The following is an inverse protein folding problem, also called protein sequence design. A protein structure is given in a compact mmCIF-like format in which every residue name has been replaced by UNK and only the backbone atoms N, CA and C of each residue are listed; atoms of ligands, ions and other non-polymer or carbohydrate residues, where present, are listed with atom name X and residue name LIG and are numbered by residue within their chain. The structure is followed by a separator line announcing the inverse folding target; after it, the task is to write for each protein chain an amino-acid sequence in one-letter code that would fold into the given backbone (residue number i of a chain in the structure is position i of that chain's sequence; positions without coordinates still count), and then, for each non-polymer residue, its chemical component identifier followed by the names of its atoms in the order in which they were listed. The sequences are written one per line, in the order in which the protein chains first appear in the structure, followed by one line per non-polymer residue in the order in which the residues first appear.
data_IF_663355759239
#
_entry.id   IF_663355759239
#
_cell.length_a   1.000
_cell.length_b   1.000
_cell.length_c   1.000
_cell.angle_alpha   90.00
_cell.angle_beta   90.00
_cell.angle_gamma   90.00
#
_symmetry.space_group_name_H-M   'P 1'
#
loop_
_entity.id
_entity.type
_entity.pdbx_description
1 polymer ?
#
# COMPACT_ATOMS: atom_id res chain seq x y z
N UNK A 1 -13.48 1.65 -27.79
CA UNK A 1 -13.63 2.30 -27.09
C UNK A 1 -13.37 2.12 -25.42
N UNK A 2 -13.36 0.42 -25.11
CA UNK A 2 -13.18 0.06 -23.86
C UNK A 2 -11.86 -0.02 -24.40
N UNK A 3 -11.05 -0.11 -24.69
CA UNK A 3 -9.20 -0.29 -24.99
C UNK A 3 -8.71 0.85 -24.34
N UNK A 4 -9.44 2.04 -25.01
CA UNK A 4 -8.58 3.80 -24.64
C UNK A 4 -8.87 3.82 -23.15
N UNK A 5 -10.05 3.42 -22.03
CA UNK A 5 -10.02 3.40 -20.87
C UNK A 5 -9.30 2.43 -19.83
N UNK A 6 -9.08 1.53 -20.32
CA UNK A 6 -8.43 0.69 -20.31
C UNK A 6 -6.63 1.38 -19.98
N UNK A 7 -6.85 1.23 -21.36
CA UNK A 7 -4.68 1.98 -21.74
C UNK A 7 -4.92 3.30 -20.33
N UNK A 8 -5.56 4.10 -20.23
CA UNK A 8 -5.45 5.29 -19.69
C UNK A 8 -5.47 4.86 -18.13
N UNK A 9 -6.26 4.13 -17.66
CA UNK A 9 -5.76 3.56 -15.99
C UNK A 9 -4.89 2.27 -15.64
N UNK A 10 -4.33 1.87 -17.12
CA UNK A 10 -3.15 1.20 -16.81
C UNK A 10 -1.73 1.79 -16.66
N UNK A 11 -2.28 3.35 -17.46
CA UNK A 11 -0.87 4.08 -17.70
C UNK A 11 -0.55 4.79 -16.12
N UNK A 12 -1.85 5.19 -15.61
CA UNK A 12 -2.24 6.36 -14.19
C UNK A 12 -1.50 5.36 -13.14
N UNK A 13 -1.92 4.19 -13.43
CA UNK A 13 -1.04 3.10 -12.15
C UNK A 13 -0.23 2.63 -12.28
N UNK A 14 0.41 2.19 -13.38
CA UNK A 14 1.56 2.28 -13.61
C UNK A 14 2.76 3.02 -12.70
N UNK A 15 2.61 4.74 -13.26
CA UNK A 15 3.27 5.74 -12.80
C UNK A 15 3.19 5.52 -11.76
N UNK A 16 1.71 5.51 -11.20
CA UNK A 16 1.99 5.67 -9.14
C UNK A 16 2.98 4.46 -8.50
N UNK A 17 2.68 3.19 -9.02
CA UNK A 17 3.15 1.96 -8.66
C UNK A 17 4.70 2.18 -8.56
N UNK A 18 5.33 2.70 -9.69
CA UNK A 18 6.47 2.37 -10.08
C UNK A 18 7.27 3.95 -9.31
N UNK A 19 6.68 5.04 -9.09
CA UNK A 19 7.09 6.12 -7.99
C UNK A 19 7.03 5.35 -6.42
N UNK A 20 6.04 4.49 -5.95
CA UNK A 20 5.91 4.23 -4.81
C UNK A 20 7.06 3.18 -4.33
N UNK A 21 7.55 2.03 -5.69
CA UNK A 21 8.22 0.99 -5.36
C UNK A 21 9.70 1.95 -5.06
N UNK A 22 10.09 3.22 -6.24
CA UNK A 22 11.15 3.60 -6.48
C UNK A 22 11.44 4.65 -4.55
N UNK A 23 10.74 4.62 -4.13
CA UNK A 23 10.38 5.12 -2.32
C UNK A 23 10.73 4.13 -1.76
N UNK A 24 10.27 3.36 -2.04
CA UNK A 24 10.14 2.20 -0.62
C UNK A 24 11.66 1.60 -1.20
N UNK A 25 12.26 1.22 -2.04
CA UNK A 25 13.37 0.38 -2.47
C UNK A 25 14.82 1.47 -1.62
N UNK A 26 14.27 3.02 -0.81
CA UNK A 26 15.13 4.23 -0.53
C UNK A 26 15.07 3.45 1.28
N UNK A 27 13.87 3.11 1.89
CA UNK A 27 13.43 2.50 2.90
C UNK A 27 13.72 1.38 3.36
N UNK A 28 14.90 1.14 4.28
CA UNK A 28 15.92 -0.15 4.53
C UNK A 28 14.77 -1.20 5.36
N UNK A 29 14.39 -0.13 6.77
CA UNK A 29 13.19 -0.57 7.75
C UNK A 29 12.07 -1.28 7.16
N UNK A 30 11.92 -2.89 7.12
CA UNK A 30 10.50 -3.60 6.96
C UNK A 30 9.53 -2.94 7.88
N UNK A 31 9.88 -2.24 8.31
CA UNK A 31 8.33 -1.85 9.38
C UNK A 31 7.60 -0.36 8.86
N UNK A 32 8.48 0.40 8.69
CA UNK A 32 8.14 1.76 7.79
C UNK A 32 8.54 1.28 6.58
N UNK A 33 8.76 0.36 5.68
CA UNK A 33 8.37 0.36 4.49
C UNK A 33 6.85 -1.04 4.33
N UNK A 34 6.51 -1.41 5.10
CA UNK A 34 5.00 -1.56 5.58
C UNK A 34 3.89 -0.62 5.36
N UNK A 35 3.86 0.71 6.66
CA UNK A 35 3.99 1.32 7.27
C UNK A 35 3.23 2.58 6.16
N UNK A 36 4.51 2.44 4.87
CA UNK A 36 4.42 3.91 3.77
C UNK A 36 3.68 3.21 3.05
N UNK A 37 4.11 2.00 2.79
CA UNK A 37 3.71 1.16 1.02
C UNK A 37 1.97 1.25 1.15
N UNK A 38 0.85 0.72 2.55
CA UNK A 38 0.08 1.09 2.51
C UNK A 38 -0.63 2.25 2.98
N UNK A 39 -0.16 3.61 3.34
CA UNK A 39 -0.19 4.43 3.97
C UNK A 39 -0.39 5.39 2.24
N UNK A 40 0.77 4.95 1.03
CA UNK A 40 1.16 5.62 -0.09
C UNK A 40 -0.55 5.46 -0.98
N UNK A 41 -1.10 3.93 -0.52
CA UNK A 41 -2.12 3.88 -1.54
C UNK A 41 -3.55 4.34 -0.90
N UNK A 42 -3.72 4.20 0.28
CA UNK A 42 -4.78 4.58 0.88
C UNK A 42 -4.88 6.47 0.37
N UNK A 43 -4.21 7.14 1.13
CA UNK A 43 -3.95 8.23 0.53
C UNK A 43 -4.27 8.58 -1.00
N UNK A 44 -3.36 8.29 -1.80
CA UNK A 44 -3.72 8.04 -3.47
C UNK A 44 -5.36 7.66 -3.50
N UNK A 45 -5.70 6.98 -2.56
CA UNK A 45 -7.20 6.68 -3.24
C UNK A 45 -8.07 7.61 -2.38
N UNK A 46 -7.82 8.29 -1.40
CA UNK A 46 -8.42 9.33 -0.84
C UNK A 46 -8.53 11.04 -1.55
N UNK A 47 -7.37 10.87 -2.14
CA UNK A 47 -7.28 12.22 -3.24
C UNK A 47 -7.41 11.86 -4.80
N UNK A 48 -7.90 10.53 -5.10
CA UNK A 48 -8.59 10.25 -6.34
C UNK A 48 -9.55 8.90 -6.08
N UNK A 49 -10.19 9.43 -5.97
CA UNK A 49 -11.80 8.22 -5.66
C UNK A 49 -11.65 7.22 -6.53
N UNK A 50 -11.83 7.68 -8.10
CA UNK A 50 -11.77 7.51 -9.27
C UNK A 50 -10.94 5.97 -9.32
N UNK A 51 -9.38 6.59 -9.17
CA UNK A 51 -8.32 5.39 -8.96
C UNK A 51 -8.59 4.61 -7.59
N UNK A 52 -9.00 4.96 -6.84
CA UNK A 52 -9.59 4.36 -5.49
C UNK A 52 -10.50 3.05 -5.78
N UNK A 53 -11.55 3.24 -6.72
CA UNK A 53 -12.30 2.10 -7.71
C UNK A 53 -11.62 1.22 -8.50
N UNK A 54 -10.76 1.86 -8.97
CA UNK A 54 -10.22 0.60 -10.09
C UNK A 54 -9.28 -0.14 -9.11
N UNK A 55 -8.35 0.34 -8.28
CA UNK A 55 -8.23 -0.87 -7.22
C UNK A 55 -8.96 -1.55 -6.86
N UNK A 56 -9.66 -1.24 -6.54
CA UNK A 56 -10.81 -2.47 -6.15
C UNK A 56 -11.25 -3.23 -7.12
N UNK A 57 -11.79 -2.87 -7.96
CA UNK A 57 -12.25 -3.38 -9.12
C UNK A 57 -11.31 -4.47 -9.47
N UNK A 58 -9.73 -3.78 -9.71
CA UNK A 58 -8.65 -4.85 -10.66
C UNK A 58 -8.30 -5.88 -9.31
N UNK A 59 -8.56 -5.74 -7.89
CA UNK A 59 -8.31 -6.76 -6.97
C UNK A 59 -9.44 -7.94 -6.72
N UNK A 60 -10.76 -7.61 -7.21
CA UNK A 60 -11.69 -8.13 -7.50
C UNK A 60 -11.58 -9.61 -8.30
N UNK A 61 -10.88 -9.24 -9.54
CA UNK A 61 -10.52 -10.04 -10.55
C UNK A 61 -9.45 -10.56 -10.51
N UNK A 62 -8.40 -10.37 -9.71
CA UNK A 62 -7.04 -10.94 -9.93
C UNK A 62 -6.48 -10.72 -8.30
N UNK A 63 -4.71 -10.74 -8.47
CA UNK A 63 -4.30 -10.05 -7.15
C UNK A 63 -4.46 -9.18 -6.82
N UNK A 64 -4.11 -9.02 -5.39
CA UNK A 64 -4.93 -7.93 -4.53
C UNK A 64 -3.40 -6.74 -4.87
N UNK A 65 -4.13 -5.84 -5.75
CA UNK A 65 -3.48 -4.70 -5.99
C UNK A 65 -2.60 -4.71 -7.18
N UNK A 66 -2.66 -5.90 -7.90
CA UNK A 66 -1.77 -6.65 -8.87
C UNK A 66 -0.86 -7.37 -8.37
N UNK A 67 0.46 -8.01 -9.29
CA UNK A 67 0.99 -8.75 -9.18
C UNK A 67 2.39 -8.74 -8.97
N UNK A 68 2.90 -6.97 -8.93
CA UNK A 68 3.79 -6.72 -8.92
C UNK A 68 3.65 -6.40 -6.81
N UNK A 69 2.63 -5.73 -6.30
CA UNK A 69 2.53 -5.28 -5.58
C UNK A 69 2.54 -5.97 -4.57
N UNK A 70 2.11 -7.24 -4.94
CA UNK A 70 1.71 -8.23 -4.53
C UNK A 70 2.43 -9.16 -3.78
N UNK A 71 3.67 -9.55 -4.72
CA UNK A 71 4.91 -9.81 -4.53
C UNK A 71 6.37 -8.75 -4.06
N UNK A 72 6.16 -7.61 -3.81
CA UNK A 72 6.94 -6.51 -2.76
C UNK A 72 6.18 -6.43 -1.60
N UNK A 73 4.82 -6.73 -1.25
CA UNK A 73 4.50 -6.84 -0.01
C UNK A 73 5.13 -8.23 0.87
N UNK A 74 4.85 -9.19 0.18
CA UNK A 74 5.51 -10.43 0.46
C UNK A 74 6.47 -10.22 0.59
N UNK A 75 7.78 -9.29 -0.22
CA UNK A 75 9.02 -9.56 -0.11
C UNK A 75 9.61 -8.54 0.74
N UNK A 76 8.88 -7.64 1.62
CA UNK A 76 8.64 -6.73 2.68
C UNK A 76 8.78 -7.11 3.83
N UNK A 77 7.31 -8.30 3.90
CA UNK A 77 7.30 -9.09 5.18
C UNK A 77 8.61 -10.38 4.76
N UNK A 78 9.10 -10.95 4.42
CA UNK A 78 9.59 -11.79 4.25
C UNK A 78 10.99 -11.36 4.95
N UNK A 79 11.44 -10.12 4.42
CA UNK A 79 12.29 -9.21 4.98
C UNK A 79 12.50 -8.80 7.13
N UNK A 80 11.57 -8.67 7.05
CA UNK A 80 10.77 -8.30 8.19
C UNK A 80 10.87 -9.30 9.36
N UNK A 81 10.33 -10.32 8.81
CA UNK A 81 10.72 -11.85 9.58
C UNK A 81 11.99 -12.04 9.71
N UNK A 82 13.00 -12.15 8.54
CA UNK A 82 14.43 -12.31 8.63
C UNK A 82 14.93 -11.48 9.82
N UNK A 83 14.49 -10.32 9.87
CA UNK A 83 15.04 -9.20 10.59
C UNK A 83 14.56 -9.51 12.44
N UNK A 84 14.16 -10.35 12.23
CA UNK A 84 13.12 -10.11 13.62
C UNK A 84 12.31 -9.33 14.42
N UNK A 85 11.97 -8.17 13.44
CA UNK A 85 10.58 -7.13 13.45
C UNK A 85 9.29 -7.66 13.17
N UNK A 86 9.29 -8.47 12.07
CA UNK A 86 7.91 -9.28 12.52
C UNK A 86 7.63 -10.41 13.20
N UNK A 87 6.56 -11.09 14.25
CA UNK A 87 6.71 -12.23 14.98
C UNK A 87 5.18 -12.71 13.90
N UNK A 88 5.94 -13.59 12.63
CA UNK A 88 4.71 -13.81 11.54
C UNK A 88 5.02 -15.73 11.56
N UNK A 89 4.00 -16.66 11.27
CA UNK A 89 4.52 -17.74 10.73
C UNK A 89 4.97 -17.77 9.28
N UNK A 90 4.59 -17.13 8.50
CA UNK A 90 5.33 -17.07 6.82
C UNK A 90 5.00 -15.97 6.31
N UNK A 91 5.89 -15.44 5.15
CA UNK A 91 5.68 -14.11 4.73
C UNK A 91 3.99 -14.09 3.96
N UNK A 92 3.60 -14.69 3.19
CA UNK A 92 2.38 -14.99 2.75
C UNK A 92 1.14 -14.59 3.90
N UNK A 93 1.41 -15.42 5.08
CA UNK A 93 0.73 -14.74 6.27
C UNK A 93 0.57 -13.00 6.77
N UNK A 94 1.71 -12.74 6.70
CA UNK A 94 2.27 -11.23 6.87
C UNK A 94 1.77 -10.55 5.55
N UNK A 95 1.63 -11.15 3.99
CA UNK A 95 1.30 -10.48 2.96
C UNK A 95 -0.18 -10.33 3.27
N UNK A 96 -0.80 -10.77 3.48
CA UNK A 96 -2.57 -11.25 3.61
C UNK A 96 -2.60 -10.75 4.86
N UNK A 97 -2.52 -10.43 6.00
CA UNK A 97 -2.96 -8.97 6.91
C UNK A 97 -2.71 -7.69 6.10
N UNK A 98 -1.12 -7.54 5.34
CA UNK A 98 -1.12 -6.26 5.08
C UNK A 98 -1.94 -5.61 4.16
N UNK A 99 -2.13 -6.79 2.43
CA UNK A 99 -2.61 -6.31 1.56
C UNK A 99 -4.42 -6.42 1.81
N UNK A 100 -5.23 -7.64 2.44
CA UNK A 100 -5.91 -7.47 2.74
C UNK A 100 -6.72 -6.69 3.89
N UNK A 101 -6.37 -6.27 4.92
CA UNK A 101 -6.60 -4.97 5.77
C UNK A 101 -6.10 -3.77 4.37
N UNK A 102 -5.31 -3.04 4.09
CA UNK A 102 -5.14 -2.64 2.93
C UNK A 102 -6.22 -2.31 2.03
N UNK A 103 -6.88 -3.14 1.23
CA UNK A 103 -8.12 -3.51 0.26
C UNK A 103 -9.11 -3.22 1.45
N UNK A 104 -9.85 -3.67 2.72
CA UNK A 104 -10.73 -3.28 3.25
C UNK A 104 -11.00 -2.06 3.36
N UNK A 105 -10.06 -1.11 3.71
CA UNK A 105 -9.58 -0.07 4.29
C UNK A 105 -9.68 1.18 3.38
N UNK A 106 -9.44 1.00 2.02
CA UNK A 106 -10.08 1.32 0.88
C UNK A 106 -11.10 1.09 0.64
N UNK A 107 -12.16 0.14 1.06
CA UNK A 107 -13.26 0.04 0.57
C UNK A 107 -13.94 1.08 1.27
N UNK A 108 -13.56 0.92 2.67
CA UNK A 108 -14.23 2.06 3.70
C UNK A 108 -14.45 3.30 3.45
N UNK A 109 -12.91 3.54 2.85
CA UNK A 109 -12.69 4.94 2.54
C UNK A 109 -13.57 5.52 1.05
N UNK A 110 -13.84 4.46 0.41
CA UNK A 110 -14.83 4.55 -0.97
C UNK A 110 -16.46 4.59 -0.66
N UNK A 111 -16.67 4.17 0.03
CA UNK A 111 -18.37 4.02 0.59
C UNK A 111 -18.81 5.37 1.57
N UNK A 112 -17.15 5.52 2.48
CA UNK A 112 -17.58 6.88 3.59
C UNK A 112 -16.61 7.86 3.76
N UNK A 113 -16.79 8.45 4.68
CA UNK A 113 -15.38 9.87 4.67
C UNK A 113 -14.73 9.89 6.17
N UNK A 114 -13.77 8.39 6.19
CA UNK A 114 -13.10 8.48 7.95
C UNK A 114 -12.27 9.70 7.58
N UNK A 115 -11.93 9.50 9.25
CA UNK A 115 -10.71 11.24 9.44
C UNK A 115 -9.51 10.95 8.78
N UNK A 116 -8.85 12.23 8.67
CA UNK A 116 -7.73 12.41 7.73
C UNK A 116 -6.60 11.40 8.37
N UNK A 117 -6.44 11.11 9.62
CA UNK A 117 -5.71 10.08 9.82
C UNK A 117 -5.86 9.07 9.93
N UNK A 118 -7.14 8.26 9.33
CA UNK A 118 -7.51 7.06 8.97
C UNK A 118 -6.45 6.21 8.22
N UNK A 119 -5.39 6.76 7.40
CA UNK A 119 -4.05 6.09 6.54
C UNK A 119 -3.32 5.55 7.94
N UNK A 120 -3.13 6.57 9.12
CA UNK A 120 -1.98 6.15 9.63
C UNK A 120 -2.47 5.32 11.05
N UNK A 121 -4.55 5.24 11.09
CA UNK A 121 -4.69 4.54 12.12
C UNK A 121 -4.57 2.79 11.50
N UNK A 122 -5.03 2.51 10.49
CA UNK A 122 -4.59 1.45 9.50
C UNK A 122 -2.93 0.83 9.81
N UNK A 123 -2.31 1.54 9.50
CA UNK A 123 -0.85 1.37 9.10
C UNK A 123 -0.56 0.75 11.09
N UNK A 124 -0.72 1.78 11.69
CA UNK A 124 -0.46 0.93 13.19
C UNK A 124 -0.97 -0.26 13.54
N UNK A 125 -2.77 -0.53 13.40
CA UNK A 125 -2.96 -2.05 13.52
C UNK A 125 -2.75 -2.93 12.51
N UNK A 126 -2.10 -2.94 11.70
CA UNK A 126 -1.53 -3.70 10.48
C UNK A 126 -0.19 -3.88 11.16
N UNK A 127 0.60 -2.80 11.47
CA UNK A 127 1.91 -3.07 11.86
C UNK A 127 2.02 -4.11 13.38
N UNK A 128 0.53 -3.32 14.33
CA UNK A 128 0.70 -4.59 15.68
C UNK A 128 0.04 -5.85 15.11
N UNK A 129 -1.05 -5.84 14.27
CA UNK A 129 -1.20 -7.45 13.10
C UNK A 129 0.02 -8.69 12.82
N UNK A 130 1.17 -7.74 12.61
CA UNK A 130 2.82 -8.25 11.85
C UNK A 130 3.36 -7.87 12.95
N UNK A 131 3.11 -7.90 14.62
CA UNK A 131 3.91 -8.49 15.61
C UNK A 131 5.08 -7.56 16.23
N UNK A 132 4.63 -6.00 15.79
CA UNK A 132 5.21 -5.03 16.05
C UNK A 132 5.02 -4.33 17.55
N UNK A 133 5.55 -4.23 18.18
CA UNK A 133 5.42 -3.87 19.59
C UNK A 133 4.59 -2.28 19.59
N UNK A 134 3.92 -1.59 20.29
CA UNK A 134 2.85 -0.55 20.11
C UNK A 134 3.44 0.48 19.85
N UNK A 135 4.84 0.48 20.59
CA UNK A 135 5.40 2.73 20.53
C UNK A 135 5.75 2.09 19.39
N UNK A 136 6.58 1.05 18.96
CA UNK A 136 7.57 0.91 17.26
C UNK A 136 5.98 1.33 16.30
N UNK A 137 5.24 0.05 16.67
CA UNK A 137 3.91 0.41 15.33
C UNK A 137 3.70 2.13 15.50
N UNK A 138 3.47 2.49 16.10
CA UNK A 138 2.61 4.11 16.43
C UNK A 138 3.83 4.89 16.04
N UNK A 139 4.82 4.37 16.34
CA UNK A 139 6.35 5.67 15.37
C UNK A 139 5.91 5.21 13.95
N UNK A 140 6.28 4.01 13.56
CA UNK A 140 6.72 4.15 11.84
C UNK A 140 4.96 3.76 11.22
N UNK A 141 4.06 3.98 11.95
CA UNK A 141 2.38 4.05 11.57
C UNK A 141 2.81 5.80 10.98
N UNK A 142 3.18 7.03 11.51
CA UNK A 142 3.19 8.36 12.14
C UNK A 142 4.68 8.91 11.31
N UNK A 143 5.76 8.56 11.16
CA UNK A 143 6.63 8.73 10.11
C UNK A 143 6.44 9.39 9.27
N UNK A 144 6.97 10.66 8.49
CA UNK A 144 6.77 11.28 7.19
C UNK A 144 6.77 9.92 6.05
N UNK A 145 5.74 9.99 5.40
CA UNK A 145 6.10 9.69 4.07
C UNK A 145 6.90 9.36 3.19
N UNK A 146 7.89 8.84 2.48
CA UNK A 146 9.11 8.65 1.68
C UNK A 146 8.50 9.91 0.36
N UNK A 147 9.25 10.73 0.19
CA UNK A 147 8.87 11.41 -1.18
C UNK A 147 8.80 10.90 -2.58
N UNK A 148 7.86 10.52 -3.26
CA UNK A 148 7.64 9.84 -4.02
C UNK A 148 7.85 11.22 -5.27
N UNK A 149 8.65 10.49 -6.50
CA UNK A 149 8.31 11.52 -7.63
C UNK A 149 7.58 11.06 -8.94
N UNK A 150 6.64 11.78 -8.69
CA UNK A 150 5.81 11.14 -10.10
C UNK A 150 5.82 11.73 -11.65
N UNK A 151 6.32 11.34 -12.41
CA UNK A 151 6.64 11.96 -14.11
C UNK A 151 5.48 12.09 -14.81
N UNK A 152 4.85 13.19 -14.66
CA UNK A 152 3.50 13.15 -15.66
C UNK A 152 3.76 13.55 -16.85
N UNK A 153 4.32 12.59 -17.67
CA UNK A 153 4.01 12.45 -19.29
C UNK A 153 3.09 12.92 -19.90
N UNK A 154 3.57 14.56 -19.71
CA UNK A 154 2.33 15.20 -20.58
C UNK A 154 2.75 14.62 -22.52
N UNK A 155 1.76 14.27 -22.72
CA UNK A 155 1.54 14.08 -24.36
C UNK A 155 1.50 15.20 -25.14
N UNK A 156 2.43 15.36 -26.25
CA UNK A 156 1.82 16.41 -27.14
C UNK A 156 0.70 16.33 -28.27
#
# INVERSE_FOLDING_TARGET
MVELREAMTHEVTHDFLKAVTEALNRVPDARQRAAAGLRFYLRRGRYDRRWGWSMLNMSASGLVFGSETYRRAQGTVARGIKEGVFLLPSSEVGRDVLLGTTLAAMSSMMRDNPPEDYPENIAYFVLRGLGVAEDDAYRFAHMPLPPIRIEVQWGD
#
